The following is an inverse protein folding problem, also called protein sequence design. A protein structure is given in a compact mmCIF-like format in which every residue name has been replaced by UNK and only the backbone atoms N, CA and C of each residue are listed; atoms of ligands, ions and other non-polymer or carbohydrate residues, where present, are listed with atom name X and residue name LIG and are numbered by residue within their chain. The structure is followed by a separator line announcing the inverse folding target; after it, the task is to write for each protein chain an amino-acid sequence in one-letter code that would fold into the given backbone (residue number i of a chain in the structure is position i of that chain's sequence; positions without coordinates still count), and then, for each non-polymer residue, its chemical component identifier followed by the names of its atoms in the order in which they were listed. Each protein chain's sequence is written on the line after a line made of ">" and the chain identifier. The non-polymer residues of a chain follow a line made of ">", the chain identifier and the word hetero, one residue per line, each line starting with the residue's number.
data_IF_614806878854
#
_entry.id   IF_614806878854
#
_cell.length_a   1.000
_cell.length_b   1.000
_cell.length_c   1.000
_cell.angle_alpha   90.00
_cell.angle_beta   90.00
_cell.angle_gamma   90.00
#
_symmetry.space_group_name_H-M   'P 1'
#
loop_
_entity.id
_entity.type
_entity.pdbx_description
1 polymer ?
#
# COMPACT_ATOMS: atom_id res chain seq x y z
N UNK A 1 3.28 -20.17 1.57
CA UNK A 1 1.95 -20.02 0.54
C UNK A 1 1.93 -18.41 1.12
N UNK A 2 1.52 -18.05 -0.24
CA UNK A 2 0.92 -16.42 -0.62
C UNK A 2 -0.53 -15.99 -0.43
N UNK A 3 -0.39 -14.91 0.46
CA UNK A 3 -1.66 -14.27 0.82
C UNK A 3 -1.85 -13.38 -0.18
N UNK A 4 -2.72 -13.23 -0.91
CA UNK A 4 -3.32 -12.48 -1.98
C UNK A 4 -4.78 -11.63 -1.21
N UNK A 5 -4.52 -10.42 -1.58
CA UNK A 5 -5.33 -9.45 -0.60
C UNK A 5 -6.35 -8.46 -1.56
N UNK A 6 -7.21 -8.42 -1.40
CA UNK A 6 -8.14 -7.25 -2.48
C UNK A 6 -7.60 -6.09 -1.89
N UNK A 7 -7.08 -4.82 -2.78
CA UNK A 7 -7.26 -3.39 -2.57
C UNK A 7 -8.75 -2.74 -2.89
N UNK A 8 -9.30 -2.04 -1.97
CA UNK A 8 -11.22 -2.21 -2.29
C UNK A 8 -11.23 -0.65 -2.73
N UNK A 9 -10.08 -0.44 -3.27
CA UNK A 9 -10.05 1.54 -3.57
C UNK A 9 -11.48 1.87 -4.47
N UNK A 10 -11.46 0.80 -5.68
CA UNK A 10 -12.65 1.28 -6.42
C UNK A 10 -13.99 0.49 -6.06
N UNK A 11 -14.48 0.22 -4.70
CA UNK A 11 -14.97 0.51 -4.32
C UNK A 11 -15.11 1.11 -3.55
N UNK A 12 -14.81 2.32 -2.80
CA UNK A 12 -14.83 3.36 -1.27
C UNK A 12 -15.92 4.18 -1.75
N UNK A 13 -16.35 5.27 -3.32
CA UNK A 13 -17.24 5.72 -3.19
C UNK A 13 -18.54 5.41 -2.81
N UNK A 14 -18.71 3.84 -2.65
CA UNK A 14 -19.83 3.44 -2.51
C UNK A 14 -20.27 2.10 -1.82
N UNK A 15 -18.80 1.43 -0.64
CA UNK A 15 -19.22 0.74 -0.03
C UNK A 15 -18.46 1.16 0.95
N UNK A 16 -19.06 0.88 2.10
CA UNK A 16 -18.50 1.01 4.08
C UNK A 16 -17.20 -0.15 3.95
N UNK A 17 -16.51 0.02 4.77
CA UNK A 17 -15.62 -1.03 4.84
C UNK A 17 -16.40 -2.67 5.68
N UNK A 18 -17.29 -2.67 6.02
CA UNK A 18 -18.21 -3.72 6.42
C UNK A 18 -18.61 -4.29 4.91
N UNK A 19 -18.80 -3.53 4.39
CA UNK A 19 -19.92 -3.93 2.73
C UNK A 19 -18.29 -4.36 1.89
N UNK A 20 -17.25 -3.62 2.05
CA UNK A 20 -15.92 -4.22 1.23
C UNK A 20 -15.51 -5.30 1.87
N UNK A 21 -15.88 -6.16 3.15
CA UNK A 21 -15.45 -6.93 3.53
C UNK A 21 -16.09 -8.01 2.80
N UNK A 22 -17.62 -8.56 2.47
CA UNK A 22 -18.49 -8.70 1.95
C UNK A 22 -18.45 -9.07 0.39
N UNK A 23 -17.75 -7.91 0.02
CA UNK A 23 -17.66 -7.95 -1.31
C UNK A 23 -16.34 -8.63 -1.89
N UNK A 24 -15.44 -8.46 -0.91
CA UNK A 24 -13.82 -9.11 -0.84
C UNK A 24 -14.48 -10.65 -0.79
N UNK A 25 -15.17 -11.21 0.04
CA UNK A 25 -15.46 -12.93 -0.10
C UNK A 25 -16.51 -13.14 -0.89
N UNK A 26 -17.38 -12.13 -1.96
CA UNK A 26 -17.99 -12.96 -3.29
C UNK A 26 -17.16 -12.65 -4.08
N UNK A 27 -16.16 -11.96 -4.39
CA UNK A 27 -15.10 -12.04 -5.20
C UNK A 27 -13.88 -13.44 -4.59
N UNK A 28 -14.19 -13.71 -3.69
CA UNK A 28 -13.01 -14.98 -3.34
C UNK A 28 -12.06 -14.41 -2.93
N UNK A 29 -11.64 -13.55 -2.30
CA UNK A 29 -10.72 -12.92 -1.34
C UNK A 29 -10.69 -13.37 -0.31
N UNK A 30 -9.96 -13.68 0.71
CA UNK A 30 -9.97 -14.14 1.93
C UNK A 30 -8.93 -13.04 2.98
N UNK A 31 -8.31 -12.16 2.61
CA UNK A 31 -8.01 -11.28 2.69
C UNK A 31 -8.17 -9.81 1.53
N UNK A 32 -7.95 -8.60 3.12
CA UNK A 32 -8.38 -6.94 2.36
C UNK A 32 -7.30 -6.42 2.74
N UNK A 33 -6.43 -5.64 1.93
CA UNK A 33 -6.05 -4.22 2.27
C UNK A 33 -6.36 -3.23 2.28
N UNK A 34 -7.05 -2.86 3.34
CA UNK A 34 -7.62 -1.40 3.69
C UNK A 34 -6.95 -0.08 3.21
N UNK A 35 -6.73 0.25 1.86
CA UNK A 35 -6.80 1.12 1.04
C UNK A 35 -6.66 2.61 1.68
N UNK A 36 -6.07 3.77 1.27
CA UNK A 36 -6.97 5.32 1.83
C UNK A 36 -8.16 5.41 1.21
N UNK A 37 -9.02 6.18 2.03
CA UNK A 37 -10.32 6.51 1.78
C UNK A 37 -11.05 7.80 2.26
N UNK A 38 -11.88 8.25 1.85
CA UNK A 38 -12.41 9.76 1.99
C UNK A 38 -12.66 10.06 3.75
N UNK A 39 -13.26 8.76 4.02
CA UNK A 39 -13.58 8.80 5.72
C UNK A 39 -13.01 8.06 6.43
N UNK A 40 -11.49 7.58 6.21
CA UNK A 40 -10.69 7.02 6.81
C UNK A 40 -9.64 7.83 7.70
N UNK A 41 -10.07 8.77 7.90
CA UNK A 41 -9.48 10.26 8.40
C UNK A 41 -10.41 10.29 9.96
N UNK A 42 -12.02 9.77 9.36
CA UNK A 42 -12.68 10.04 10.52
C UNK A 42 -12.60 8.69 11.62
N UNK A 43 -11.81 7.71 10.94
CA UNK A 43 -11.80 6.41 11.89
C UNK A 43 -10.57 6.62 13.06
N UNK A 44 -8.91 7.28 12.08
CA UNK A 44 -8.42 7.94 12.87
C UNK A 44 -8.22 9.02 13.93
N UNK A 45 -9.59 9.72 13.53
CA UNK A 45 -9.29 11.41 14.57
C UNK A 45 -10.23 10.53 15.99
N UNK A 46 -9.35 11.32 16.76
CA UNK A 46 -9.95 11.39 17.90
C UNK A 46 -10.83 12.57 18.56
N UNK A 47 -11.93 12.52 18.82
CA UNK A 47 -12.52 11.02 19.61
C UNK A 47 -13.60 10.22 18.67
N UNK A 48 -13.46 10.33 17.66
CA UNK A 48 -14.79 9.61 16.58
C UNK A 48 -14.91 8.54 16.00
N UNK A 49 -13.23 7.45 16.81
CA UNK A 49 -13.74 6.10 16.51
C UNK A 49 -14.28 5.23 17.19
N UNK A 50 -15.92 5.40 16.63
CA UNK A 50 -16.94 4.82 17.32
C UNK A 50 -16.69 3.59 17.46
N UNK A 51 -16.64 3.03 18.48
CA UNK A 51 -16.48 1.79 18.96
C UNK A 51 -17.52 0.83 18.09
N UNK A 52 -18.90 1.30 17.85
CA UNK A 52 -19.79 1.25 16.47
C UNK A 52 -18.84 0.66 15.94
N UNK A 53 -18.41 1.60 14.84
CA UNK A 53 -17.82 1.12 13.36
C UNK A 53 -16.36 0.09 13.86
N UNK A 54 -15.93 0.02 14.46
CA UNK A 54 -14.36 -1.47 15.08
C UNK A 54 -15.78 -2.22 15.39
N UNK A 55 -16.92 -2.56 16.27
CA UNK A 55 -17.53 -3.56 16.39
C UNK A 55 -18.34 -4.14 14.85
N UNK A 56 -18.71 -3.25 14.22
CA UNK A 56 -19.52 -3.68 12.83
C UNK A 56 -18.16 -4.45 12.05
N UNK A 57 -17.19 -3.76 12.01
CA UNK A 57 -16.01 -4.06 10.91
C UNK A 57 -16.07 -5.55 11.23
N UNK A 58 -15.42 -5.91 12.97
CA UNK A 58 -15.22 -7.02 13.55
C UNK A 58 -16.35 -8.46 13.22
N UNK A 59 -17.77 -7.81 13.17
CA UNK A 59 -19.01 -8.73 12.85
C UNK A 59 -19.10 -9.41 11.27
N UNK A 60 -18.83 -7.75 10.42
CA UNK A 60 -18.25 -8.18 8.86
C UNK A 60 -17.77 -9.51 8.91
N UNK A 61 -16.13 -9.11 9.05
CA UNK A 61 -14.75 -10.29 9.46
C UNK A 61 -14.80 -11.81 9.47
N UNK A 62 -16.26 -11.67 10.92
CA UNK A 62 -16.66 -12.91 11.31
C UNK A 62 -17.74 -13.39 10.62
N UNK A 63 -18.78 -12.75 9.67
CA UNK A 63 -19.43 -13.26 8.90
C UNK A 63 -19.18 -13.33 7.84
N UNK A 64 -18.15 -13.27 7.11
CA UNK A 64 -17.81 -13.00 6.22
C UNK A 64 -16.34 -14.01 5.98
N UNK A 65 -15.69 -14.45 7.29
CA UNK A 65 -14.07 -15.41 7.16
C UNK A 65 -13.60 -14.21 6.38
N UNK A 66 -13.25 -13.32 6.23
CA UNK A 66 -12.33 -12.42 5.50
C UNK A 66 -11.92 -11.64 6.59
N UNK A 67 -10.29 -11.30 6.23
CA UNK A 67 -8.93 -10.55 7.60
C UNK A 67 -9.01 -9.43 6.74
N UNK A 68 -9.08 -8.45 7.58
CA UNK A 68 -8.28 -6.77 6.61
C UNK A 68 -6.83 -7.83 7.25
N UNK A 69 -5.80 -7.55 6.53
CA UNK A 69 -4.61 -8.14 6.82
C UNK A 69 -3.28 -6.81 6.75
N UNK A 70 -4.07 -5.47 5.77
CA UNK A 70 -2.96 -4.21 6.05
C UNK A 70 -4.17 -3.16 6.58
N UNK A 71 -3.56 -2.27 6.83
CA UNK A 71 -3.98 -1.13 7.02
C UNK A 71 -3.27 0.09 5.57
N UNK A 72 -3.76 0.30 5.20
CA UNK A 72 -2.87 1.61 3.99
C UNK A 72 -2.94 3.20 4.70
N UNK A 73 -2.45 3.38 5.24
CA UNK A 73 -2.66 4.88 5.72
C UNK A 73 -2.02 5.80 4.97
N UNK A 74 -2.23 6.70 4.19
CA UNK A 74 -1.28 7.93 4.56
C UNK A 74 -1.28 9.51 4.91
N UNK A 75 -0.36 9.06 6.43
CA UNK A 75 -0.45 9.96 7.01
C UNK A 75 0.81 10.86 7.03
N UNK A 76 1.13 11.88 6.75
CA UNK A 76 2.12 12.85 6.23
C UNK A 76 3.45 13.11 7.82
N UNK A 77 3.56 11.95 8.10
CA UNK A 77 4.46 11.83 9.12
C UNK A 77 6.05 12.43 9.20
N UNK A 78 6.23 12.50 7.63
CA UNK A 78 7.39 13.39 7.46
C UNK A 78 7.11 14.81 7.39
N UNK A 79 6.04 15.60 7.30
CA UNK A 79 5.78 17.06 7.18
C UNK A 79 6.69 17.55 7.53
N UNK A 80 7.35 19.20 7.01
CA UNK A 80 8.43 19.65 7.14
C UNK A 80 7.83 21.24 7.89
N UNK A 81 6.63 20.94 8.48
CA UNK A 81 5.58 21.35 9.36
C UNK A 81 5.17 20.95 10.57
N UNK A 82 5.82 21.18 11.49
CA UNK A 82 5.73 20.65 13.05
C UNK A 82 4.55 20.72 13.27
N UNK A 83 3.85 21.50 13.37
CA UNK A 83 2.04 20.83 14.13
C UNK A 83 1.63 20.01 13.30
N UNK A 84 1.74 19.92 12.10
CA UNK A 84 1.06 19.06 10.86
C UNK A 84 1.98 17.81 11.24
N UNK A 85 3.08 17.62 11.25
CA UNK A 85 3.76 15.98 11.52
C UNK A 85 3.19 15.62 13.24
N UNK A 86 3.01 16.59 14.40
CA UNK A 86 2.86 15.73 15.47
C UNK A 86 1.29 16.13 15.53
N UNK A 87 0.40 16.44 14.38
CA UNK A 87 -0.86 15.98 14.62
C UNK A 87 -0.94 14.42 13.49
N UNK A 88 -0.30 14.42 12.42
CA UNK A 88 -0.06 12.84 11.87
C UNK A 88 0.06 11.80 12.70
N UNK A 89 1.68 12.61 13.81
CA UNK A 89 1.49 10.90 14.29
C UNK A 89 0.82 10.52 15.76
N UNK A 90 -0.33 12.04 15.92
CA UNK A 90 -1.10 11.34 16.66
C UNK A 90 -2.05 10.76 16.57
N UNK A 91 -2.56 10.58 14.76
CA UNK A 91 -3.36 9.88 13.76
C UNK A 91 -3.08 8.48 14.01
N UNK A 92 -1.52 8.34 13.41
CA UNK A 92 -0.54 7.02 13.38
C UNK A 92 -0.95 6.20 14.86
N UNK A 93 -0.57 6.91 16.01
CA UNK A 93 -1.05 6.01 17.15
C UNK A 93 -2.46 5.52 17.23
N UNK A 94 -3.54 6.50 17.24
CA UNK A 94 -4.85 6.04 16.73
C UNK A 94 -4.64 4.88 16.27
N UNK A 95 -4.44 4.66 15.02
CA UNK A 95 -4.47 3.91 14.14
C UNK A 95 -3.70 2.41 14.10
N UNK A 96 -2.64 2.65 14.90
CA UNK A 96 -1.86 1.77 15.57
C UNK A 96 -3.21 0.62 16.57
N UNK A 97 -3.66 1.70 17.69
CA UNK A 97 -4.63 0.94 18.31
C UNK A 97 -5.85 0.80 17.38
N UNK A 98 -6.27 1.32 16.35
CA UNK A 98 -7.12 -0.03 15.58
C UNK A 98 -6.88 -0.96 15.01
N UNK A 99 -5.30 -0.93 14.28
CA UNK A 99 -5.10 -2.13 14.11
C UNK A 99 -4.87 -3.38 15.13
N UNK A 100 -4.32 -3.44 16.69
CA UNK A 100 -4.71 -4.02 17.43
C UNK A 100 -5.85 -4.35 17.88
N UNK A 101 -7.34 -3.71 17.95
CA UNK A 101 -8.06 -3.58 17.99
C UNK A 101 -8.71 -4.79 16.94
N UNK A 102 -8.53 -4.99 15.85
CA UNK A 102 -8.99 -5.35 14.40
C UNK A 102 -7.89 -6.89 14.30
N UNK A 103 -6.90 -6.76 15.00
CA UNK A 103 -6.42 -8.16 14.61
C UNK A 103 -5.67 -7.69 13.48
N UNK A 104 -5.15 -6.07 13.01
CA UNK A 104 -4.34 -6.61 11.82
C UNK A 104 -3.40 -6.27 11.75
N UNK A 105 -2.34 -7.19 11.28
CA UNK A 105 -0.80 -7.24 12.00
C UNK A 105 0.23 -6.54 11.25
N UNK A 106 -0.19 -6.08 9.66
CA UNK A 106 0.11 -4.94 9.14
C UNK A 106 0.32 -3.55 8.88
N UNK A 107 0.96 -2.76 8.60
CA UNK A 107 0.52 -1.32 8.20
C UNK A 107 1.69 -1.26 7.26
N UNK A 108 0.75 -1.00 6.22
CA UNK A 108 1.57 -0.48 4.51
C UNK A 108 1.32 0.99 4.97
N UNK A 109 2.31 1.04 3.85
CA UNK A 109 2.50 3.27 4.25
C UNK A 109 3.43 3.57 2.68
N UNK A 110 3.20 5.10 2.98
CA UNK A 110 4.41 5.50 2.30
C UNK A 110 5.23 6.38 2.82
N UNK A 111 6.45 7.29 2.66
CA UNK A 111 7.27 7.97 3.12
C UNK A 111 6.86 9.70 3.59
N UNK A 112 5.96 9.94 2.55
CA UNK A 112 5.08 11.02 2.31
C UNK A 112 6.03 12.55 2.62
N UNK A 113 6.26 13.52 2.76
CA UNK A 113 7.11 14.60 3.38
C UNK A 113 6.79 15.61 1.92
N UNK A 114 7.73 16.41 1.75
CA UNK A 114 7.69 17.29 0.77
C UNK A 114 8.76 16.96 -0.22
N UNK A 115 9.09 16.66 -1.19
CA UNK A 115 10.30 16.54 -2.28
C UNK A 115 10.83 17.33 -2.41
N UNK A 116 10.74 18.87 -1.74
CA UNK A 116 11.22 19.86 -2.24
C UNK A 116 11.67 19.91 -1.23
N UNK A 117 11.64 19.57 -0.04
CA UNK A 117 12.51 20.12 1.43
C UNK A 117 12.44 18.67 1.49
N UNK A 118 12.97 17.97 1.31
CA UNK A 118 13.24 15.96 1.63
C UNK A 118 13.97 16.26 2.29
N UNK A 119 15.59 16.70 2.78
CA UNK A 119 16.19 16.85 3.89
C UNK A 119 15.77 16.95 5.39
N UNK A 120 14.40 18.53 4.75
CA UNK A 120 13.72 18.02 6.05
C UNK A 120 12.86 17.20 6.49
N UNK A 121 12.07 16.98 5.70
CA UNK A 121 10.98 15.67 5.48
C UNK A 121 11.74 14.27 5.78
N UNK A 122 13.38 14.07 5.84
CA UNK A 122 13.80 13.10 6.17
C UNK A 122 14.26 13.40 7.97
N UNK A 123 14.45 14.57 7.95
CA UNK A 123 14.14 14.89 9.90
C UNK A 123 13.20 15.03 10.38
N UNK A 124 12.26 14.96 9.54
CA UNK A 124 11.02 15.22 10.84
C UNK A 124 10.60 13.59 10.60
N UNK A 125 10.65 12.59 9.31
CA UNK A 125 10.41 11.44 9.35
C UNK A 125 11.24 10.72 10.63
N UNK A 126 12.30 10.59 10.92
CA UNK A 126 13.18 10.47 11.82
C UNK A 126 12.63 10.79 13.48
N UNK A 127 12.04 12.03 13.22
CA UNK A 127 11.31 12.48 14.65
C UNK A 127 10.13 11.37 15.08
N UNK A 128 9.46 11.39 13.94
CA UNK A 128 8.26 10.69 13.80
C UNK A 128 8.76 9.15 14.07
N UNK A 129 9.27 8.79 13.34
CA UNK A 129 9.65 7.17 13.97
C UNK A 129 10.21 7.30 15.20
N UNK A 130 11.08 8.10 16.17
CA UNK A 130 11.38 8.25 18.02
C UNK A 130 10.19 7.99 18.74
N UNK A 131 9.07 8.88 18.22
CA UNK A 131 8.08 8.40 18.85
C UNK A 131 7.00 7.70 18.99
N UNK A 132 7.28 7.00 17.33
CA UNK A 132 6.14 5.76 17.32
C UNK A 132 6.79 4.32 17.53
N UNK A 133 8.08 4.36 17.16
CA UNK A 133 8.90 2.97 17.51
C UNK A 133 8.06 2.38 18.75
N UNK A 134 8.25 3.14 20.00
CA UNK A 134 7.77 2.43 21.06
C UNK A 134 6.00 2.21 20.99
N UNK A 135 5.20 2.76 19.95
CA UNK A 135 4.11 2.09 19.84
C UNK A 135 3.54 0.95 19.22
N UNK A 136 4.41 0.79 17.73
CA UNK A 136 4.48 -0.61 17.26
C UNK A 136 5.69 -1.24 17.61
N UNK A 137 6.44 -0.75 18.62
CA UNK A 137 6.66 -2.57 19.81
C UNK A 137 5.41 -2.91 20.54
N UNK A 138 4.82 -1.73 21.18
CA UNK A 138 3.39 -2.46 22.29
C UNK A 138 2.37 -3.03 21.83
N UNK A 139 2.60 -2.68 20.51
CA UNK A 139 1.24 -3.64 20.12
C UNK A 139 2.06 -4.87 18.81
N UNK A 140 2.95 -4.83 19.19
CA UNK A 140 3.60 -6.04 17.97
C UNK A 140 3.36 -6.15 16.36
N UNK A 141 3.11 -4.66 15.66
CA UNK A 141 2.70 -4.80 14.39
C UNK A 141 3.69 -4.51 13.78
N UNK A 142 3.50 -5.24 12.50
CA UNK A 142 4.77 -5.27 11.21
C UNK A 142 4.45 -3.50 10.48
N UNK A 143 5.59 -2.90 9.95
CA UNK A 143 5.25 -1.99 8.68
C UNK A 143 6.06 -2.13 7.42
N UNK A 144 5.58 -1.76 6.69
CA UNK A 144 5.91 -1.71 5.41
C UNK A 144 5.46 -0.34 4.41
N UNK A 145 6.78 0.06 4.08
CA UNK A 145 7.12 1.27 3.59
C UNK A 145 7.46 1.51 2.04
N UNK A 146 6.96 1.78 1.02
CA UNK A 146 7.07 2.33 -0.23
C UNK A 146 7.39 3.40 -0.42
N UNK A 147 8.41 3.53 -1.61
CA UNK A 147 8.62 4.60 -2.58
C UNK A 147 7.59 4.76 -3.46
N UNK A 148 7.40 6.36 -3.28
CA UNK A 148 6.39 6.80 -3.89
C UNK A 148 6.22 8.69 -4.33
N UNK A 149 5.85 8.40 -6.15
CA UNK A 149 5.78 9.60 -6.54
C UNK A 149 5.40 10.60 -5.70
N UNK A 150 6.24 11.42 -5.65
CA UNK A 150 5.90 13.36 -5.04
C UNK A 150 6.09 13.06 -3.47
N UNK A 151 6.94 12.08 -3.09
CA UNK A 151 7.13 11.83 -1.43
C UNK A 151 8.62 12.36 -1.25
N UNK A 152 8.94 12.89 -0.20
CA UNK A 152 10.81 12.75 0.04
C UNK A 152 11.46 12.12 -0.16
N UNK A 153 10.93 10.71 -0.31
CA UNK A 153 11.73 9.43 -1.21
C UNK A 153 11.05 8.89 -2.26
N UNK A 154 11.36 8.94 -3.32
CA UNK A 154 10.97 8.41 -4.58
C UNK A 154 11.88 7.26 -4.97
N UNK A 155 13.12 6.97 -4.27
CA UNK A 155 13.78 5.99 -5.03
C UNK A 155 13.82 4.68 -4.55
N UNK A 156 13.87 3.48 -4.91
CA UNK A 156 13.76 2.29 -3.96
C UNK A 156 14.56 1.83 -2.98
N UNK A 157 16.38 2.47 -3.55
CA UNK A 157 17.17 2.14 -3.13
C UNK A 157 17.40 3.11 -1.72
N UNK A 158 16.94 4.29 -2.06
CA UNK A 158 16.91 5.42 -0.99
C UNK A 158 16.06 4.86 -0.02
N UNK A 159 14.53 4.10 -0.14
CA UNK A 159 13.54 3.58 1.04
C UNK A 159 14.29 2.61 1.45
N UNK A 160 14.66 1.53 0.75
CA UNK A 160 15.55 0.56 1.45
C UNK A 160 16.46 1.11 2.57
N UNK A 161 17.52 2.31 2.08
CA UNK A 161 18.53 2.38 3.23
C UNK A 161 17.81 3.21 4.23
N UNK A 162 17.57 3.74 4.47
CA UNK A 162 16.33 4.50 5.07
C UNK A 162 15.53 3.36 5.94
N UNK A 163 14.84 2.45 5.61
CA UNK A 163 14.41 1.49 6.44
C UNK A 163 15.51 0.89 7.10
N UNK A 164 16.59 0.53 6.59
CA UNK A 164 17.68 0.04 7.59
C UNK A 164 18.56 0.47 8.42
N UNK A 165 18.37 1.78 7.90
CA UNK A 165 19.17 2.88 8.98
C UNK A 165 18.31 3.22 10.35
N UNK A 166 17.07 2.90 10.47
CA UNK A 166 16.11 2.67 11.31
C UNK A 166 16.11 1.93 12.36
N UNK A 167 16.73 0.49 11.68
CA UNK A 167 17.23 -0.93 12.34
C UNK A 167 16.32 -1.38 13.10
N UNK A 168 15.05 -1.78 12.83
CA UNK A 168 13.55 -2.77 13.40
C UNK A 168 13.67 -3.24 12.42
N UNK A 169 13.64 -4.22 13.33
CA UNK A 169 12.97 -5.65 12.28
C UNK A 169 11.47 -5.38 11.91
N UNK A 170 10.80 -5.08 12.54
CA UNK A 170 9.57 -5.09 12.34
C UNK A 170 9.24 -3.84 11.01
N UNK A 171 9.72 -2.94 10.85
CA UNK A 171 10.27 -2.12 9.54
C UNK A 171 10.53 -2.39 8.01
N UNK A 172 9.57 -2.75 7.50
CA UNK A 172 10.25 -3.60 5.89
C UNK A 172 9.48 -2.49 5.13
N UNK A 173 10.46 -3.20 3.76
CA UNK A 173 10.07 -2.49 2.68
C UNK A 173 8.67 -3.28 1.84
N UNK A 174 7.84 -2.14 1.00
CA UNK A 174 7.03 -2.77 -0.03
C UNK A 174 7.54 -2.20 -0.54
N UNK A 175 7.29 -2.97 -2.16
CA UNK A 175 7.50 -2.82 -3.13
C UNK A 175 6.03 -2.86 -4.11
N UNK A 176 6.11 -1.72 -4.84
CA UNK A 176 4.77 -0.98 -5.52
C UNK A 176 5.44 -1.28 -7.13
N UNK A 177 5.19 -2.32 -8.19
CA UNK A 177 5.17 -2.43 -9.40
C UNK A 177 5.07 -0.98 -10.39
N UNK A 178 4.14 -0.48 -10.10
CA UNK A 178 3.23 0.73 -11.42
C UNK A 178 4.89 1.43 -10.59
N UNK A 179 4.66 2.05 -9.17
CA UNK A 179 5.54 3.43 -9.08
C UNK A 179 7.25 2.94 -9.59
N UNK A 180 7.53 1.75 -9.24
CA UNK A 180 8.93 1.43 -9.66
C UNK A 180 9.46 1.48 -10.90
N UNK A 181 7.90 0.90 -11.57
CA UNK A 181 8.26 1.32 -13.07
C UNK A 181 8.01 2.92 -13.60
N UNK A 182 7.00 3.45 -13.00
CA UNK A 182 6.98 5.04 -12.91
C UNK A 182 7.91 5.94 -13.20
N UNK A 183 8.68 5.84 -11.28
CA UNK A 183 10.20 6.38 -11.28
C UNK A 183 11.42 6.18 -11.75
N UNK A 184 11.52 4.91 -12.42
CA UNK A 184 12.28 4.19 -13.09
C UNK A 184 12.16 5.00 -14.89
N UNK A 185 11.34 4.91 -15.27
CA UNK A 185 11.03 5.54 -16.64
C UNK A 185 11.34 4.09 -17.47
N UNK A 186 10.30 2.81 -16.75
CA UNK A 186 10.39 1.80 -17.70
C UNK A 186 12.02 1.22 -17.99
N UNK A 187 13.05 2.39 -17.39
CA UNK A 187 14.43 1.82 -17.47
C UNK A 187 15.58 0.58 -16.60
N UNK A 188 14.54 0.60 -15.37
CA UNK A 188 14.88 -0.22 -14.24
C UNK A 188 14.31 -1.45 -14.67
N UNK A 189 15.00 -2.45 -13.67
CA UNK A 189 14.65 -3.82 -13.52
C UNK A 189 14.37 -4.05 -12.70
N UNK A 190 12.95 -4.55 -12.67
CA UNK A 190 12.59 -4.69 -11.15
C UNK A 190 12.77 -5.67 -9.81
N UNK A 191 13.60 -6.97 -10.88
CA UNK A 191 14.36 -7.67 -10.05
C UNK A 191 15.74 -7.64 -9.30
N UNK A 192 16.52 -6.25 -9.67
CA UNK A 192 17.43 -5.72 -9.12
C UNK A 192 17.22 -4.92 -7.99
N UNK A 193 15.82 -4.34 -8.27
CA UNK A 193 15.54 -3.50 -7.32
C UNK A 193 14.91 -4.30 -5.50
N UNK A 194 14.16 -5.10 -6.07
CA UNK A 194 13.64 -6.54 -5.18
C UNK A 194 15.25 -7.13 -4.75
N UNK A 195 16.19 -7.30 -5.38
CA UNK A 195 17.28 -7.60 -4.87
C UNK A 195 18.17 -6.94 -3.76
N UNK A 196 18.02 -5.90 -4.23
CA UNK A 196 18.69 -4.75 -3.56
C UNK A 196 17.62 -4.38 -1.92
N UNK A 197 16.56 -4.63 -1.75
CA UNK A 197 15.83 -4.72 -1.15
C UNK A 197 15.97 -6.26 -0.02
N UNK A 198 16.39 -7.18 -0.68
CA UNK A 198 16.80 -8.51 0.14
C UNK A 198 15.65 -9.10 0.81
N UNK A 199 16.17 -9.20 2.32
CA UNK A 199 15.21 -9.78 3.38
C UNK A 199 14.21 -8.67 3.72
N UNK A 200 14.47 -7.17 3.77
CA UNK A 200 13.62 -6.34 3.62
C UNK A 200 12.42 -6.65 2.69
N UNK A 201 11.89 -6.80 1.93
CA UNK A 201 11.01 -6.99 0.73
C UNK A 201 9.83 -8.42 1.22
N UNK A 202 8.93 -7.19 1.74
CA UNK A 202 7.81 -8.09 2.99
C UNK A 202 6.42 -7.91 2.11
N UNK A 203 6.29 -7.02 1.16
CA UNK A 203 5.01 -6.73 0.56
C UNK A 203 5.04 -6.45 -0.77
N UNK A 204 3.84 -6.66 -1.22
CA UNK A 204 4.11 -5.97 -3.11
C UNK A 204 2.76 -5.59 -3.38
N UNK A 205 2.56 -4.90 -3.86
CA UNK A 205 1.47 -3.98 -4.70
C UNK A 205 1.79 -4.82 -6.33
N UNK A 206 0.53 -5.19 -6.95
CA UNK A 206 0.42 -5.86 -7.94
C UNK A 206 -0.80 -5.01 -8.69
N UNK A 207 -0.27 -4.47 -9.47
CA UNK A 207 -1.14 -3.74 -10.94
C UNK A 207 0.10 -3.70 -11.90
N UNK A 208 -0.27 -3.28 -13.23
CA UNK A 208 0.16 -3.08 -14.46
C UNK A 208 0.24 -1.97 -15.03
N UNK A 209 1.41 -1.26 -15.65
CA UNK A 209 1.33 0.06 -15.72
C UNK A 209 2.54 0.39 -17.23
N UNK A 210 2.40 1.52 -17.94
CA UNK A 210 2.66 1.29 -19.39
C UNK A 210 3.54 2.85 -19.18
N UNK A 211 4.57 2.93 -20.24
CA UNK A 211 5.15 4.12 -20.36
C UNK A 211 4.95 5.33 -20.51
N UNK A 212 5.33 6.24 -19.26
CA UNK A 212 4.44 7.87 -19.42
C UNK A 212 5.56 8.76 -19.82
N UNK A 213 6.47 8.43 -20.38
CA UNK A 213 7.49 9.27 -21.04
C UNK A 213 6.95 10.39 -22.25
N UNK A 214 5.89 10.08 -22.91
CA UNK A 214 5.16 10.57 -24.01
C UNK A 214 4.29 11.37 -22.94
N UNK A 215 4.25 11.50 -22.03
CA UNK A 215 3.44 12.66 -21.68
C UNK A 215 4.65 13.53 -20.34
N UNK A 216 4.97 14.68 -21.67
CA UNK A 216 5.49 15.51 -21.98
C UNK A 216 5.88 16.58 -19.86
N UNK A 217 6.94 16.03 -18.97
CA UNK A 217 7.14 17.12 -18.25
C UNK A 217 6.22 16.21 -16.60
N UNK A 218 5.01 15.39 -17.11
CA UNK A 218 4.15 15.05 -16.18
C UNK A 218 4.93 13.76 -15.78
N UNK A 219 5.36 13.78 -14.06
CA UNK A 219 5.62 12.41 -13.77
C UNK A 219 4.47 11.82 -13.20
N UNK A 220 3.38 12.69 -12.55
CA UNK A 220 2.25 11.73 -11.97
C UNK A 220 0.97 12.61 -12.18
N UNK A 221 0.30 12.22 -13.14
CA UNK A 221 -1.34 12.82 -13.23
C UNK A 221 -2.10 11.52 -13.55
N UNK A 222 -3.35 11.90 -12.45
CA UNK A 222 -4.62 11.37 -12.19
C UNK A 222 -5.68 11.24 -13.42
N UNK A 223 -5.41 10.97 -14.26
CA UNK A 223 -6.93 10.87 -15.46
C UNK A 223 -7.20 12.49 -15.82
N UNK A 224 -6.08 13.21 -16.92
CA UNK A 224 -6.53 14.72 -16.62
C UNK A 224 -7.60 14.70 -17.30
N UNK A 225 -8.15 15.99 -17.35
CA UNK A 225 -10.10 16.53 -18.02
C UNK A 225 -10.25 15.99 -19.01
N UNK A 226 -11.27 14.77 -19.31
CA UNK A 226 -11.37 14.91 -21.01
C UNK A 226 -10.29 13.77 -22.02
N UNK A 227 -9.50 13.25 -20.86
CA UNK A 227 -8.46 12.24 -21.42
C UNK A 227 -8.54 10.67 -21.13
N UNK A 228 -8.90 9.71 -21.87
CA UNK A 228 -9.27 8.21 -21.70
C UNK A 228 -7.97 7.43 -20.85
N UNK A 229 -7.12 8.71 -21.20
CA UNK A 229 -5.46 7.92 -20.69
C UNK A 229 -5.24 8.38 -19.70
N UNK A 230 -5.19 6.68 -18.50
CA UNK A 230 -5.02 6.73 -17.10
C UNK A 230 -3.61 6.76 -16.81
N UNK A 231 -3.04 8.13 -16.48
CA UNK A 231 -1.62 7.98 -16.25
C UNK A 231 -1.07 7.91 -14.73
N UNK A 232 -1.22 8.19 -13.47
CA UNK A 232 -0.77 6.94 -12.15
C UNK A 232 -2.23 5.69 -12.32
N UNK A 233 -1.09 5.23 -13.00
CA UNK A 233 -1.81 3.66 -13.85
C UNK A 233 -1.19 2.74 -12.68
N UNK A 234 -3.20 2.23 -12.14
CA UNK A 234 -2.54 0.75 -11.48
C UNK A 234 -3.99 -0.29 -12.29
N UNK A 235 -2.85 -0.76 -13.74
CA UNK A 235 -3.81 -1.40 -14.37
C UNK A 235 -3.93 -2.75 -13.89
N UNK A 236 -5.18 -3.57 -14.71
CA UNK A 236 -5.00 -4.97 -14.99
C UNK A 236 -3.59 -5.40 -15.28
N UNK A 237 -3.53 -6.79 -15.31
CA UNK A 237 -2.28 -7.22 -15.66
C UNK A 237 -2.11 -7.30 -16.82
N UNK A 238 -1.35 -7.19 -17.65
CA UNK A 238 -1.79 -7.33 -19.27
C UNK A 238 -2.21 -5.82 -19.81
N UNK A 239 -2.48 -4.92 -19.26
CA UNK A 239 -3.29 -3.72 -19.48
C UNK A 239 -1.91 -2.62 -19.76
N UNK A 240 -0.23 -3.00 -19.53
CA UNK A 240 0.61 -2.64 -19.49
C UNK A 240 1.94 -2.67 -20.20
N UNK A 241 2.90 -2.91 -19.50
CA UNK A 241 4.64 -3.35 -20.42
C UNK A 241 5.10 -3.84 -19.31
N UNK A 242 5.00 -4.30 -17.84
CA UNK A 242 5.82 -4.95 -17.16
C UNK A 242 5.73 -6.49 -17.84
N UNK A 243 6.84 -6.80 -17.65
CA UNK A 243 7.54 -8.66 -18.28
C UNK A 243 6.90 -9.08 -16.94
N UNK A 244 5.62 -9.11 -16.97
CA UNK A 244 5.12 -10.15 -15.33
C UNK A 244 5.88 -11.73 -15.41
N UNK A 245 6.01 -12.47 -16.58
CA UNK A 245 6.31 -13.42 -16.51
C UNK A 245 7.77 -14.17 -15.86
N UNK A 246 8.38 -12.85 -16.48
CA UNK A 246 9.92 -12.78 -15.90
C UNK A 246 9.73 -12.26 -13.94
N UNK A 247 8.45 -11.32 -13.88
CA UNK A 247 8.60 -11.05 -12.77
C UNK A 247 7.96 -11.87 -11.19
N UNK A 248 7.13 -12.61 -11.83
CA UNK A 248 6.79 -14.04 -11.53
C UNK A 248 7.55 -15.22 -11.19
N UNK A 249 8.08 -15.39 -12.09
CA UNK A 249 9.54 -16.46 -12.25
C UNK A 249 10.77 -15.98 -11.25
N UNK A 250 10.73 -14.63 -11.18
CA UNK A 250 12.00 -14.15 -10.14
C UNK A 250 10.75 -14.45 -8.72
N UNK A 251 10.18 -13.95 -8.22
CA UNK A 251 9.52 -14.20 -6.64
C UNK A 251 9.69 -15.63 -7.04
N UNK A 252 9.15 -16.36 -7.46
CA UNK A 252 8.91 -18.24 -7.38
C UNK A 252 10.41 -18.87 -7.06
N UNK A 253 11.30 -17.98 -8.05
CA UNK A 253 13.11 -18.51 -7.59
C UNK A 253 13.27 -17.81 -5.99
N UNK A 254 12.82 -16.78 -5.73
CA UNK A 254 13.13 -16.62 -4.64
C UNK A 254 12.70 -16.93 -3.56
N UNK A 255 11.28 -17.41 -3.64
CA UNK A 255 10.31 -18.41 -3.34
C UNK A 255 9.84 -17.31 -1.76
N UNK A 256 9.02 -16.24 -2.50
CA UNK A 256 8.55 -15.42 -1.89
C UNK A 256 7.23 -15.78 -1.31
N UNK A 257 6.93 -15.26 0.43
CA UNK A 257 5.74 -16.01 0.59
C UNK A 257 5.14 -15.03 1.30
N UNK A 258 5.08 -13.44 1.26
CA UNK A 258 4.96 -12.23 1.56
C UNK A 258 3.70 -12.23 1.12
N UNK A 259 2.67 -11.06 1.57
CA UNK A 259 1.27 -10.48 1.02
C UNK A 259 1.61 -9.88 -0.30
N UNK A 260 0.34 -10.22 -1.34
CA UNK A 260 0.42 -9.63 -2.77
C UNK A 260 -0.88 -8.87 -2.41
N UNK A 261 -1.00 -7.48 -2.81
CA UNK A 261 -2.22 -6.70 -2.92
C UNK A 261 -2.65 -6.68 -4.18
N UNK A 262 -3.57 -7.00 -4.52
CA UNK A 262 -4.15 -6.98 -5.98
C UNK A 262 -4.81 -5.32 -5.45
N UNK A 263 -4.19 -4.43 -6.07
CA UNK A 263 -3.88 -2.63 -6.12
C UNK A 263 -4.12 -2.37 -7.74
N UNK A 264 -5.63 -2.44 -8.18
CA UNK A 264 -5.96 -1.75 -8.94
C UNK A 264 -7.14 -0.76 -9.05
N UNK A 265 -6.43 0.43 -9.74
CA UNK A 265 -7.36 1.55 -9.24
C UNK A 265 -8.12 2.52 -10.52
N UNK A 266 -9.52 3.10 -10.24
CA UNK A 266 -9.06 4.23 -11.72
C UNK A 266 -10.23 3.13 -12.84
N UNK A 267 -10.66 1.81 -12.60
CA UNK A 267 -11.35 1.31 -13.39
C UNK A 267 -12.99 0.58 -12.48
N UNK A 268 -13.14 1.47 -11.83
CA UNK A 268 -14.98 1.44 -11.20
C UNK A 268 -15.88 0.27 -11.86
N UNK A 269 -16.03 0.95 -13.39
CA UNK A 269 -17.27 0.29 -14.07
C UNK A 269 -16.64 -1.23 -14.34
N UNK A 270 -15.16 -1.54 -14.43
CA UNK A 270 -14.84 -3.33 -14.15
C UNK A 270 -14.52 -3.85 -13.16
N UNK A 271 -14.31 -3.16 -11.68
CA UNK A 271 -13.83 -3.71 -10.39
C UNK A 271 -13.87 -5.17 -10.62
N UNK A 272 -15.36 -5.54 -10.47
CA UNK A 272 -15.69 -6.84 -9.90
C UNK A 272 -14.60 -8.09 -11.34
N UNK A 273 -14.60 -7.66 -12.25
CA UNK A 273 -14.16 -8.87 -13.60
C UNK A 273 -12.98 -8.85 -13.26
N UNK A 274 -11.79 -6.95 -13.28
CA UNK A 274 -10.56 -7.63 -12.96
C UNK A 274 -10.02 -7.50 -12.06
N UNK A 275 -10.38 -7.53 -10.23
CA UNK A 275 -10.47 -8.35 -9.29
C UNK A 275 -10.03 -9.72 -9.23
N UNK A 276 -11.42 -10.25 -9.91
CA UNK A 276 -11.69 -11.42 -10.11
C UNK A 276 -10.45 -12.41 -10.68
N UNK A 277 -10.04 -11.32 -11.81
CA UNK A 277 -8.85 -12.08 -13.20
C UNK A 277 -7.53 -11.77 -12.42
N UNK A 278 -7.15 -10.91 -11.86
CA UNK A 278 -6.17 -10.66 -11.18
C UNK A 278 -5.62 -11.95 -9.83
N UNK A 279 -6.84 -12.06 -9.26
CA UNK A 279 -6.92 -12.59 -8.09
C UNK A 279 -6.61 -14.12 -8.88
N UNK A 280 -7.06 -14.71 -9.81
CA UNK A 280 -7.08 -16.29 -10.29
C UNK A 280 -5.40 -16.21 -11.59
N UNK A 281 -4.73 -14.96 -12.42
CA UNK A 281 -3.65 -14.89 -12.03
C UNK A 281 -2.79 -15.22 -11.41
N UNK A 282 -2.96 -14.85 -10.11
CA UNK A 282 -2.05 -14.89 -9.03
C UNK A 282 -1.97 -15.95 -8.75
N UNK A 283 -2.89 -16.64 -8.54
CA UNK A 283 -3.60 -18.05 -7.65
C UNK A 283 -2.82 -19.00 -9.20
N UNK A 284 -2.84 -18.56 -10.03
CA UNK A 284 -1.96 -19.60 -11.43
C UNK A 284 -0.89 -19.89 -10.88
N UNK A 285 0.08 -18.30 -10.23
CA UNK A 285 1.42 -18.58 -10.36
C UNK A 285 2.08 -18.96 -9.11
N UNK A 286 1.05 -18.59 -7.89
CA UNK A 286 1.38 -19.05 -6.81
C UNK A 286 0.63 -20.10 -5.54
N UNK A 287 1.17 -20.76 -4.76
CA UNK A 287 0.16 -21.55 -4.18
C UNK A 287 -0.35 -20.41 -3.16
N UNK A 288 -1.35 -19.98 -3.16
CA UNK A 288 -1.79 -18.99 -2.56
C UNK A 288 -3.32 -19.27 -1.75
N UNK A 289 -3.86 -18.29 -0.73
CA UNK A 289 -5.04 -18.36 -0.31
C UNK A 289 -5.67 -16.84 -0.37
#
# INVERSE_FOLDING_TARGET
>A
MVKILLDPSMYHPHLSVAEELHKARELGFNYLELSPRADFHEWHHYPKVDRHQIAEVKQAMKDTGVKIWTFNPVFDWASPDEQERQAQVRSWTRMLEIADALEVPLIATEFSGDPNRALQSEHQFYRSMEELIPVFEKYGLECTIEAHPYDFVEENDQAVQIIRGVDRDWLNYEFCFPHAYHLGQGARDPREMMDYAGDRLKHLHIADVFDHTANVGNRYIMNPPGVDARIHQHNEIGRGEIDWDAAFAYLREREYDGPMSVCVFGWEEEADAINVRMRERLLAEFDGE
#
